data_IF_779911300470
#
_entry.id   IF_779911300470
#
_cell.length_a   1.000
_cell.length_b   1.000
_cell.length_c   1.000
_cell.angle_alpha   90.00
_cell.angle_beta   90.00
_cell.angle_gamma   90.00
#
_symmetry.space_group_name_H-M   'P 1'
#
loop_
_entity.id
_entity.type
_entity.pdbx_description
1 polymer ?
#
# COMPACT_ATOMS: atom_id res chain seq x y z
N UNK A 1 -2.47 3.72 20.08
CA UNK A 1 -4.08 3.77 19.71
C UNK A 1 -4.62 2.39 20.38
N UNK A 2 -5.56 2.74 21.50
CA UNK A 2 -6.57 1.17 21.81
C UNK A 2 -8.10 1.15 20.42
N UNK A 3 -7.81 0.30 20.00
CA UNK A 3 -9.36 0.20 19.42
C UNK A 3 -10.01 -0.96 19.54
N UNK A 4 -11.06 -1.70 19.71
CA UNK A 4 -12.18 -2.86 20.17
C UNK A 4 -12.45 -3.46 18.51
N UNK A 5 -12.51 -4.54 19.19
CA UNK A 5 -13.11 -5.33 18.05
C UNK A 5 -14.55 -5.67 18.13
N UNK A 6 -15.08 -5.49 17.08
CA UNK A 6 -16.24 -5.14 17.10
C UNK A 6 -16.94 -6.73 15.98
N UNK A 7 -17.99 -7.03 16.51
CA UNK A 7 -19.16 -8.10 15.69
C UNK A 7 -19.46 -7.78 13.87
N UNK A 8 -18.50 -8.33 12.72
CA UNK A 8 -19.11 -7.74 11.62
C UNK A 8 -19.86 -9.04 10.83
N UNK A 9 -20.75 -8.93 11.04
CA UNK A 9 -21.95 -10.47 10.82
C UNK A 9 -21.96 -11.93 12.08
N UNK A 10 -20.84 -12.76 11.11
CA UNK A 10 -20.45 -14.01 11.59
C UNK A 10 -18.99 -13.44 11.88
N UNK A 11 -18.21 -12.46 11.52
CA UNK A 11 -17.14 -12.54 11.77
C UNK A 11 -16.29 -11.55 13.02
N UNK A 12 -15.68 -10.80 13.22
CA UNK A 12 -15.09 -10.21 14.52
C UNK A 12 -13.95 -9.11 13.46
N UNK A 13 -14.25 -7.77 13.71
CA UNK A 13 -13.64 -6.80 13.00
C UNK A 13 -12.87 -5.85 13.85
N UNK A 14 -11.74 -5.40 12.73
CA UNK A 14 -11.01 -4.03 13.46
C UNK A 14 -11.25 -2.66 12.99
N UNK A 15 -11.76 -1.98 12.97
CA UNK A 15 -11.94 -0.72 11.93
C UNK A 15 -10.88 0.06 12.26
N UNK A 16 -10.09 0.82 11.04
CA UNK A 16 -9.22 1.56 10.75
C UNK A 16 -10.04 3.16 10.32
N UNK A 17 -9.59 4.47 11.36
CA UNK A 17 -9.94 5.41 11.00
C UNK A 17 -9.26 5.60 9.90
N UNK A 18 -9.28 6.98 9.33
CA UNK A 18 -8.68 7.73 8.12
C UNK A 18 -7.18 7.92 8.77
N UNK A 19 -7.29 8.42 9.96
CA UNK A 19 -6.04 8.93 10.02
C UNK A 19 -4.76 7.64 10.12
N UNK A 20 -5.01 6.43 10.92
CA UNK A 20 -4.76 5.06 10.89
C UNK A 20 -4.16 4.87 9.49
N UNK A 21 -4.96 5.04 8.52
CA UNK A 21 -5.17 4.38 6.79
C UNK A 21 -4.14 5.10 6.00
N UNK A 22 -3.93 7.08 6.35
CA UNK A 22 -3.22 7.27 5.87
C UNK A 22 -1.63 7.18 6.34
N UNK A 23 -1.00 6.96 7.60
CA UNK A 23 -0.02 7.01 8.32
C UNK A 23 0.53 5.57 7.82
N UNK A 24 -0.24 4.71 7.71
CA UNK A 24 0.19 3.47 6.92
C UNK A 24 0.17 2.92 5.76
N UNK A 25 -0.62 3.78 4.89
CA UNK A 25 -1.12 4.18 3.51
C UNK A 25 -1.70 2.71 3.07
N UNK A 26 -2.64 2.42 4.22
CA UNK A 26 -3.49 1.08 3.49
C UNK A 26 -4.78 1.64 3.10
N UNK A 27 -5.05 1.53 2.03
CA UNK A 27 -6.35 1.49 1.28
C UNK A 27 -7.56 0.81 1.55
N UNK A 28 -8.94 1.00 0.88
CA UNK A 28 -10.13 0.35 1.02
C UNK A 28 -9.68 -0.93 -0.30
N UNK A 29 -10.00 -2.41 -0.14
CA UNK A 29 -9.49 -3.04 -1.34
C UNK A 29 -8.07 -3.93 -1.20
N UNK A 30 -7.31 -3.19 -0.39
CA UNK A 30 -6.06 -3.91 -0.68
C UNK A 30 -5.58 -5.26 0.11
N UNK A 31 -4.99 -6.19 -0.67
CA UNK A 31 -4.74 -7.18 -0.08
C UNK A 31 -3.45 -6.99 1.14
N UNK A 32 -3.46 -7.93 2.08
CA UNK A 32 -2.63 -7.21 3.05
C UNK A 32 -2.09 -8.71 3.68
N UNK A 33 -0.75 -9.16 3.75
CA UNK A 33 -0.38 -10.27 4.46
C UNK A 33 -0.30 -10.19 5.97
N UNK A 34 -0.64 -10.92 6.89
CA UNK A 34 -1.29 -11.42 8.28
C UNK A 34 -0.05 -11.92 9.12
N UNK A 35 0.83 -11.60 9.56
CA UNK A 35 2.04 -12.18 10.49
C UNK A 35 1.64 -12.18 12.13
N UNK A 36 1.61 -13.56 12.43
CA UNK A 36 1.50 -13.75 14.03
C UNK A 36 2.40 -13.86 14.19
N UNK A 37 3.01 -13.10 15.80
CA UNK A 37 4.12 -13.22 16.32
C UNK A 37 3.74 -14.36 17.67
N UNK A 38 4.93 -14.60 18.28
CA UNK A 38 4.94 -15.35 19.56
C UNK A 38 4.00 -13.94 20.74
N UNK A 39 3.38 -14.08 21.73
CA UNK A 39 2.99 -13.80 22.13
C UNK A 39 1.38 -12.69 21.75
N UNK A 40 1.13 -13.63 20.37
CA UNK A 40 -0.06 -12.48 20.23
C UNK A 40 -0.05 -11.24 19.27
N UNK A 41 1.05 -10.64 19.00
CA UNK A 41 1.27 -9.88 18.61
C UNK A 41 1.12 -9.47 16.97
N UNK A 42 0.36 -9.16 16.14
CA UNK A 42 -0.20 -8.93 14.90
C UNK A 42 0.51 -7.65 13.75
N UNK A 43 1.15 -8.50 12.92
CA UNK A 43 1.93 -7.21 12.00
C UNK A 43 0.92 -7.40 10.76
N UNK A 44 0.32 -6.52 9.92
CA UNK A 44 -0.30 -6.14 8.60
C UNK A 44 0.66 -5.38 7.93
N UNK A 45 0.75 -6.00 7.12
CA UNK A 45 1.75 -5.27 5.55
C UNK A 45 1.17 -5.27 4.35
N UNK A 46 0.98 -4.25 3.91
CA UNK A 46 -0.14 -3.96 2.54
C UNK A 46 0.65 -4.94 1.44
N UNK A 47 0.01 -5.61 0.72
CA UNK A 47 0.27 -6.32 -0.38
C UNK A 47 0.48 -5.08 -1.79
N UNK A 48 1.29 -4.43 -1.65
CA UNK A 48 1.99 -4.12 -2.98
C UNK A 48 1.60 -4.68 -4.56
N UNK A 49 1.29 -4.63 -5.64
CA UNK A 49 1.47 -4.89 -6.86
C UNK A 49 3.05 -4.79 -7.53
N UNK A 50 3.71 -5.49 -7.07
CA UNK A 50 5.16 -5.65 -7.53
C UNK A 50 5.55 -4.82 -9.02
N UNK A 51 5.66 -4.30 -9.76
CA UNK A 51 5.84 -3.91 -10.99
C UNK A 51 7.18 -4.18 -11.36
N UNK A 52 7.12 -5.40 -12.63
CA UNK A 52 8.19 -5.73 -13.11
C UNK A 52 9.38 -4.73 -13.19
N UNK A 53 10.91 -5.15 -13.25
CA UNK A 53 11.71 -3.89 -13.54
C UNK A 53 11.45 -3.42 -15.13
N UNK A 54 11.50 -4.48 -16.22
CA UNK A 54 10.96 -4.23 -17.46
C UNK A 54 9.79 -3.51 -17.44
N UNK A 55 8.52 -3.80 -17.05
CA UNK A 55 7.39 -2.40 -17.44
C UNK A 55 7.93 -1.53 -16.43
N UNK A 56 8.76 -1.18 -15.52
CA UNK A 56 9.59 0.09 -14.95
C UNK A 56 9.73 0.68 -15.67
N UNK A 57 11.04 0.45 -16.63
CA UNK A 57 11.95 0.46 -17.52
C UNK A 57 11.09 1.25 -18.55
N UNK A 58 10.10 0.20 -19.03
CA UNK A 58 9.18 0.90 -20.38
C UNK A 58 8.52 1.72 -20.22
N UNK A 59 8.05 1.87 -19.34
CA UNK A 59 7.08 3.00 -18.98
C UNK A 59 7.82 4.71 -18.45
N UNK A 60 9.04 4.09 -17.50
CA UNK A 60 10.21 5.38 -17.94
C UNK A 60 11.01 5.91 -19.39
N UNK A 61 11.10 4.95 -19.45
CA UNK A 61 11.11 5.43 -21.45
C UNK A 61 10.17 6.45 -21.85
N UNK A 62 8.51 5.89 -22.56
CA UNK A 62 7.68 6.19 -22.82
C UNK A 62 7.31 7.71 -21.71
N UNK A 63 7.76 8.02 -20.78
CA UNK A 63 7.37 8.97 -20.12
C UNK A 63 8.77 10.60 -20.46
N UNK A 64 10.00 9.66 -20.43
CA UNK A 64 10.97 10.50 -20.90
C UNK A 64 10.84 11.07 -22.43
N UNK A 65 10.67 9.91 -23.30
CA UNK A 65 10.00 10.14 -24.58
C UNK A 65 9.33 11.61 -24.86
N UNK A 66 8.04 11.27 -24.07
CA UNK A 66 7.04 12.76 -24.12
C UNK A 66 7.50 13.71 -23.60
N UNK A 67 8.00 13.67 -22.80
CA UNK A 67 8.72 14.93 -22.34
C UNK A 67 10.30 15.43 -22.44
N UNK A 68 10.86 14.97 -23.22
CA UNK A 68 12.20 14.61 -23.91
C UNK A 68 12.61 16.60 -23.63
N UNK A 69 11.82 17.26 -24.49
CA UNK A 69 12.38 18.53 -24.21
C UNK A 69 12.14 19.57 -23.11
N UNK A 70 11.20 19.27 -21.65
CA UNK A 70 10.87 19.05 -20.95
C UNK A 70 12.13 19.25 -19.90
N UNK A 71 12.74 17.86 -19.96
CA UNK A 71 13.72 17.16 -19.49
C UNK A 71 15.11 17.19 -20.01
N UNK A 72 15.33 18.14 -21.15
CA UNK A 72 16.42 18.91 -21.64
C UNK A 72 16.87 20.15 -21.33
N UNK A 73 15.57 20.51 -20.81
CA UNK A 73 15.93 22.51 -20.22
C UNK A 73 16.32 22.01 -18.75
N UNK A 74 16.05 21.00 -17.76
CA UNK A 74 16.37 20.91 -16.55
C UNK A 74 17.44 20.62 -16.34
N UNK A 75 18.34 19.52 -17.42
CA UNK A 75 19.13 19.15 -17.24
C UNK A 75 20.39 20.42 -17.64
#
# INVERSE_FOLDING_TARGET
>A
MIKNISRIGNSRGLIFDAALCELTGLQEGDQVNVTVHEGGAITLTPMRPRIEAADAAKSARALIGRNRELFRRLA
#
